data_IF_266323998608
#
_entry.id   IF_266323998608
#
_cell.length_a   1.000
_cell.length_b   1.000
_cell.length_c   1.000
_cell.angle_alpha   90.00
_cell.angle_beta   90.00
_cell.angle_gamma   90.00
#
_symmetry.space_group_name_H-M   'P 1'
#
loop_
_entity.id
_entity.type
_entity.pdbx_description
1 polymer ?
#
# COMPACT_ATOMS: atom_id res chain seq x y z
N UNK A 1 -5.75 -0.70 28.03
CA UNK A 1 -6.94 -0.53 26.56
C UNK A 1 -6.37 -1.57 25.90
N UNK A 2 -7.26 -2.85 25.64
CA UNK A 2 -6.64 -3.88 24.19
C UNK A 2 -7.14 -3.49 23.30
N UNK A 3 -6.07 -2.71 22.42
CA UNK A 3 -6.45 -1.87 21.06
C UNK A 3 -7.04 -3.39 20.51
N UNK A 4 -8.04 -3.40 20.27
CA UNK A 4 -8.65 -4.56 19.55
C UNK A 4 -8.57 -4.38 18.34
N UNK A 5 -7.65 -5.53 17.69
CA UNK A 5 -7.36 -5.90 15.91
C UNK A 5 -8.38 -5.54 15.18
N UNK A 6 -7.97 -5.06 14.16
CA UNK A 6 -8.80 -5.01 12.54
C UNK A 6 -9.94 -6.40 12.57
N UNK A 7 -11.01 -6.23 12.24
CA UNK A 7 -11.79 -7.46 12.09
C UNK A 7 -10.63 -7.72 10.80
N UNK A 8 -10.43 -9.46 10.76
CA UNK A 8 -9.29 -9.52 9.65
C UNK A 8 -10.11 -9.35 8.68
N UNK A 9 -11.31 -10.07 8.21
CA UNK A 9 -12.14 -9.04 6.90
C UNK A 9 -11.75 -8.37 6.16
N UNK A 10 -11.44 -7.00 7.44
CA UNK A 10 -11.24 -5.60 6.27
C UNK A 10 -9.61 -5.60 5.96
N UNK A 11 -8.86 -6.27 6.60
CA UNK A 11 -7.13 -6.39 5.82
C UNK A 11 -7.18 -7.75 5.16
N UNK A 12 -8.02 -8.35 5.16
CA UNK A 12 -7.76 -9.23 3.85
C UNK A 12 -8.37 -8.98 2.59
N UNK A 13 -10.00 -7.81 2.96
CA UNK A 13 -10.69 -7.26 2.04
C UNK A 13 -9.41 -6.48 1.56
N UNK A 14 -8.83 -5.44 2.05
CA UNK A 14 -7.46 -4.30 1.71
C UNK A 14 -6.69 -5.03 0.94
N UNK A 15 -6.38 -6.40 1.17
CA UNK A 15 -5.11 -7.11 0.03
C UNK A 15 -6.25 -7.54 -0.83
N UNK A 16 -7.08 -7.51 -1.12
CA UNK A 16 -7.64 -7.99 -2.15
C UNK A 16 -8.57 -9.65 -2.18
N UNK A 17 -8.47 -9.90 -0.67
CA UNK A 17 -9.59 -10.62 -0.10
C UNK A 17 -11.21 -10.91 -0.15
N UNK A 18 -11.95 -11.95 -0.61
CA UNK A 18 -13.41 -12.20 -0.51
C UNK A 18 -13.40 -12.43 1.47
N UNK A 19 -13.90 -11.69 1.73
CA UNK A 19 -14.27 -11.89 3.08
C UNK A 19 -15.27 -13.04 3.96
N UNK A 20 -15.64 -14.04 2.86
CA UNK A 20 -16.75 -15.06 3.13
C UNK A 20 -16.28 -16.59 3.12
N UNK A 21 -15.05 -16.81 2.63
CA UNK A 21 -14.66 -18.28 2.25
C UNK A 21 -13.39 -18.67 3.51
N UNK A 22 -12.70 -18.18 3.85
CA UNK A 22 -11.42 -18.79 4.42
C UNK A 22 -11.69 -19.27 5.86
N UNK A 23 -12.78 -17.95 6.67
CA UNK A 23 -11.61 -18.59 8.43
C UNK A 23 -13.56 -18.77 9.26
N UNK A 24 -13.90 -19.48 8.81
CA UNK A 24 -15.10 -20.28 9.57
C UNK A 24 -14.74 -21.18 10.12
N UNK A 25 -13.35 -21.70 9.77
CA UNK A 25 -12.79 -22.97 11.02
C UNK A 25 -11.98 -21.92 11.95
N UNK A 26 -12.38 -22.11 13.36
CA UNK A 26 -12.27 -22.03 14.98
C UNK A 26 -10.67 -22.39 15.01
N UNK A 27 -10.07 -23.39 14.28
CA UNK A 27 -8.71 -23.97 14.45
C UNK A 27 -7.68 -22.96 14.29
N UNK A 28 -7.82 -21.40 13.69
CA UNK A 28 -6.67 -20.75 13.23
C UNK A 28 -6.07 -19.60 14.32
N UNK A 29 -6.72 -19.86 15.51
CA UNK A 29 -6.59 -18.73 16.89
C UNK A 29 -4.98 -18.64 17.58
N UNK A 30 -4.28 -20.51 17.16
CA UNK A 30 -3.28 -20.66 17.65
C UNK A 30 -2.20 -20.90 16.77
N UNK A 31 -2.80 -20.53 15.32
CA UNK A 31 -2.05 -20.52 14.52
C UNK A 31 -0.76 -19.62 14.09
N UNK A 32 0.77 -19.37 14.66
CA UNK A 32 1.86 -19.24 15.03
C UNK A 32 1.80 -18.25 13.56
N UNK A 33 1.56 -18.88 12.32
CA UNK A 33 1.83 -18.05 11.11
C UNK A 33 0.80 -16.99 10.91
N UNK A 34 -0.66 -16.72 11.76
CA UNK A 34 -1.57 -16.18 12.04
C UNK A 34 -1.13 -15.27 12.41
N UNK A 35 -0.56 -14.99 13.36
CA UNK A 35 -0.22 -13.93 14.43
C UNK A 35 0.96 -13.22 13.70
N UNK A 36 2.30 -14.05 13.28
CA UNK A 36 3.08 -13.27 12.62
C UNK A 36 3.06 -12.06 11.42
N UNK A 37 1.84 -12.82 10.79
CA UNK A 37 0.95 -12.00 9.70
C UNK A 37 0.66 -10.57 10.56
N UNK A 38 -0.52 -10.99 11.38
CA UNK A 38 -0.86 -10.02 11.84
C UNK A 38 0.07 -8.49 12.49
N UNK A 39 1.75 -9.32 13.21
CA UNK A 39 2.65 -8.46 13.10
C UNK A 39 2.92 -7.66 11.86
N UNK A 40 3.04 -8.73 11.37
CA UNK A 40 3.86 -7.77 9.45
C UNK A 40 2.53 -6.52 8.97
N UNK A 41 1.16 -6.98 9.04
CA UNK A 41 0.41 -6.02 8.77
C UNK A 41 0.81 -4.40 9.84
N UNK A 42 0.45 -4.77 11.43
CA UNK A 42 0.94 -3.62 12.16
C UNK A 42 2.56 -2.73 11.76
N UNK A 43 3.44 -3.54 11.47
CA UNK A 43 4.34 -2.66 11.06
C UNK A 43 4.31 -2.41 9.23
N UNK A 44 3.37 -2.91 9.04
CA UNK A 44 3.23 -2.25 7.53
C UNK A 44 2.72 -0.67 7.91
N UNK A 45 1.51 -0.97 9.12
CA UNK A 45 0.76 0.79 9.19
C UNK A 45 1.55 1.45 10.08
N UNK A 46 2.63 0.73 10.78
CA UNK A 46 3.00 2.04 11.56
C UNK A 46 4.47 2.63 10.94
N UNK A 47 4.90 2.20 9.33
CA UNK A 47 5.64 2.49 8.22
C UNK A 47 5.24 3.67 7.70
N UNK A 48 3.87 3.86 7.97
CA UNK A 48 3.05 5.18 7.19
C UNK A 48 3.45 6.41 7.95
N UNK A 49 3.49 7.51 7.26
CA UNK A 49 3.43 8.82 7.61
C UNK A 49 1.74 8.72 8.49
N UNK A 50 2.13 10.34 9.52
CA UNK A 50 1.34 9.99 10.90
C UNK A 50 -0.44 10.19 10.47
N UNK A 51 -0.53 10.96 9.48
CA UNK A 51 -1.73 11.51 8.66
C UNK A 51 -2.00 10.02 8.08
N UNK A 52 -1.28 9.24 7.45
CA UNK A 52 -1.94 8.07 6.98
C UNK A 52 -2.28 6.92 7.68
N UNK A 53 -1.04 6.95 8.68
CA UNK A 53 -1.58 5.97 9.83
C UNK A 53 -3.24 6.29 10.58
N UNK A 54 -3.02 7.30 11.15
CA UNK A 54 -3.71 8.33 12.13
C UNK A 54 -5.32 7.79 11.47
N UNK A 55 -5.48 7.82 9.71
CA UNK A 55 -6.71 7.88 9.08
C UNK A 55 -7.06 6.29 8.88
N UNK A 56 -6.40 5.39 9.23
CA UNK A 56 -5.85 3.79 8.89
C UNK A 56 -7.11 3.60 10.40
N UNK A 57 -6.24 3.91 11.74
CA UNK A 57 -6.43 3.83 12.90
C UNK A 57 -7.91 3.58 13.40
N UNK A 58 -7.91 5.25 13.11
CA UNK A 58 -9.76 5.41 13.21
C UNK A 58 -10.68 4.81 12.57
N UNK A 59 -10.63 4.77 11.38
CA UNK A 59 -11.47 3.92 10.27
C UNK A 59 -11.33 2.54 10.60
N UNK A 60 -10.51 1.56 10.55
CA UNK A 60 -10.08 0.85 10.54
C UNK A 60 -10.08 0.02 12.59
N UNK A 61 -9.62 0.37 13.36
CA UNK A 61 -9.20 -0.38 14.42
C UNK A 61 -10.34 0.61 15.18
N UNK A 62 -10.30 1.89 15.36
CA UNK A 62 -11.86 2.28 16.33
C UNK A 62 -13.16 2.73 15.80
N UNK A 63 -13.35 1.99 14.26
CA UNK A 63 -14.70 2.15 13.71
C UNK A 63 -15.42 3.50 13.57
N UNK A 64 -14.51 4.51 13.47
CA UNK A 64 -15.00 5.86 12.73
C UNK A 64 -15.77 5.84 11.43
N UNK A 65 -16.30 6.72 11.66
CA UNK A 65 -17.03 7.21 10.15
C UNK A 65 -16.45 8.08 9.56
N UNK A 66 -15.93 8.16 8.39
CA UNK A 66 -15.51 9.39 7.16
C UNK A 66 -15.77 10.90 7.80
N UNK A 67 -17.25 11.06 8.67
CA UNK A 67 -17.44 12.07 9.16
C UNK A 67 -17.16 12.23 10.42
N UNK A 68 -17.17 11.25 11.06
CA UNK A 68 -16.10 11.21 12.80
C UNK A 68 -14.29 11.84 12.25
N UNK A 69 -14.33 11.28 11.64
CA UNK A 69 -12.77 11.54 11.13
C UNK A 69 -12.24 12.52 10.55
N UNK A 70 -13.32 13.19 10.05
CA UNK A 70 -13.32 15.00 9.44
C UNK A 70 -13.43 15.30 10.44
N UNK A 71 -14.18 15.65 11.44
CA UNK A 71 -14.34 16.01 12.78
C UNK A 71 -13.00 16.11 13.59
N UNK A 72 -12.16 14.90 14.19
CA UNK A 72 -11.12 14.91 14.17
C UNK A 72 -10.20 15.33 13.98
N UNK A 73 -9.98 14.95 12.77
CA UNK A 73 -8.38 15.57 12.09
C UNK A 73 -8.28 17.41 11.40
N UNK A 74 -10.21 18.07 11.84
CA UNK A 74 -10.08 19.39 11.26
C UNK A 74 -9.64 19.40 9.86
N UNK A 75 -9.95 18.06 8.97
CA UNK A 75 -9.86 17.97 7.42
C UNK A 75 -10.99 18.03 6.95
N UNK A 76 -11.28 18.13 5.27
CA UNK A 76 -12.74 17.95 5.24
C UNK A 76 -12.75 16.70 4.63
N UNK A 77 -13.74 15.97 4.38
CA UNK A 77 -14.70 15.00 4.00
C UNK A 77 -14.05 14.09 2.24
N UNK A 78 -13.96 15.05 1.49
CA UNK A 78 -12.61 14.67 0.54
C UNK A 78 -11.06 14.61 0.38
N UNK A 79 -10.88 15.53 1.68
CA UNK A 79 -9.37 15.07 1.95
C UNK A 79 -9.15 14.04 2.77
N UNK A 80 -9.98 13.32 3.76
CA UNK A 80 -10.26 12.37 4.41
C UNK A 80 -10.24 11.21 3.81
N UNK A 81 -11.18 10.86 3.00
CA UNK A 81 -11.25 9.89 2.12
C UNK A 81 -9.99 9.76 0.66
N UNK A 82 -9.02 11.05 0.67
CA UNK A 82 -8.38 10.70 -0.22
C UNK A 82 -7.06 10.01 0.96
N UNK A 83 -6.86 10.43 1.83
CA UNK A 83 -5.83 10.33 3.30
C UNK A 83 -6.22 8.85 3.03
N UNK A 84 -7.26 8.24 3.16
CA UNK A 84 -7.41 7.02 3.57
C UNK A 84 -7.21 5.84 2.22
N UNK A 85 -7.68 6.53 0.75
CA UNK A 85 -7.28 5.68 -0.05
C UNK A 85 -5.90 5.83 -0.45
N UNK A 86 -4.92 7.04 -0.21
CA UNK A 86 -4.02 6.34 -0.31
C UNK A 86 -2.74 5.79 0.42
N UNK A 87 -3.32 6.01 1.79
CA UNK A 87 -2.80 5.26 2.74
C UNK A 87 -3.02 3.65 2.40
N UNK A 88 -4.27 3.54 2.33
CA UNK A 88 -5.11 1.94 1.66
C UNK A 88 -3.90 1.17 0.33
N UNK A 89 -3.72 2.34 -0.54
CA UNK A 89 -2.68 2.11 -1.66
C UNK A 89 -1.33 1.73 -0.77
N UNK A 90 -0.81 2.79 -0.03
CA UNK A 90 0.49 2.27 0.27
C UNK A 90 0.96 0.66 1.17
N UNK A 91 -0.32 0.74 2.15
CA UNK A 91 0.10 -0.70 2.56
C UNK A 91 -0.43 -1.68 1.85
N UNK A 92 -1.45 -1.90 0.63
CA UNK A 92 -1.09 -2.67 -0.36
C UNK A 92 -0.22 -3.22 -0.97
N UNK A 93 0.85 -1.91 -1.30
CA UNK A 93 2.35 -2.32 -1.71
C UNK A 93 3.25 -3.20 -1.42
N UNK A 94 3.16 -2.34 0.37
CA UNK A 94 4.17 -2.42 1.40
C UNK A 94 3.68 -4.54 1.82
N UNK A 95 2.08 -4.80 1.34
CA UNK A 95 1.75 -5.78 1.78
C UNK A 95 2.09 -7.48 1.02
N UNK A 96 2.09 -6.61 -0.58
CA UNK A 96 1.84 -7.60 -1.34
C UNK A 96 2.81 -8.63 -1.58
N UNK A 97 4.46 -8.67 -1.46
CA UNK A 97 4.84 -9.75 -1.13
C UNK A 97 4.85 -10.62 -0.07
N UNK A 98 4.10 -10.60 0.47
CA UNK A 98 4.00 -11.40 2.18
C UNK A 98 2.28 -11.87 1.81
N UNK A 99 1.04 -11.27 1.63
CA UNK A 99 0.45 -11.89 0.65
C UNK A 99 0.44 -12.98 -0.39
N UNK A 100 1.56 -12.42 -1.48
CA UNK A 100 1.60 -13.51 -1.91
C UNK A 100 2.04 -14.78 -1.82
N UNK A 101 3.41 -14.46 -1.09
CA UNK A 101 4.14 -15.78 -0.51
C UNK A 101 3.20 -16.51 0.20
N UNK A 102 2.25 -15.76 1.13
CA UNK A 102 1.26 -16.70 1.77
C UNK A 102 0.62 -17.30 0.96
N UNK A 103 -0.45 -17.39 0.05
CA UNK A 103 -1.28 -17.65 -0.86
C UNK A 103 -0.98 -17.08 -2.32
N UNK A 104 0.25 -18.11 -3.03
CA UNK A 104 0.50 -18.06 -4.43
C UNK A 104 -0.72 -18.25 -5.26
N UNK A 105 -1.57 -19.08 -5.44
CA UNK A 105 -2.66 -19.24 -6.07
C UNK A 105 -3.28 -18.05 -6.32
N UNK A 106 -3.78 -17.37 -5.30
CA UNK A 106 -4.30 -16.45 -5.88
C UNK A 106 -3.71 -15.24 -6.26
N UNK A 107 -2.83 -15.08 -6.47
CA UNK A 107 -1.56 -14.19 -6.69
C UNK A 107 -0.93 -14.01 -8.09
N UNK A 108 -1.42 -15.45 -8.82
CA UNK A 108 -1.13 -15.87 -10.26
C UNK A 108 -0.74 -14.72 -11.22
N UNK A 109 -1.63 -13.88 -11.38
CA UNK A 109 -2.05 -12.64 -12.09
C UNK A 109 -1.94 -11.23 -11.72
N UNK A 110 -1.55 -10.51 -10.26
CA UNK A 110 -1.53 -9.23 -9.90
C UNK A 110 0.12 -8.67 -10.58
N UNK A 111 -0.60 -7.68 -11.44
CA UNK A 111 0.50 -6.81 -11.99
C UNK A 111 1.41 -5.95 -10.94
N UNK A 112 2.45 -6.52 -10.69
CA UNK A 112 3.69 -5.92 -10.26
C UNK A 112 3.92 -4.62 -10.97
N UNK A 113 4.06 -3.49 -10.53
CA UNK A 113 5.24 -2.41 -10.60
C UNK A 113 5.74 -2.42 -11.32
N UNK A 114 5.96 -2.43 -12.80
CA UNK A 114 7.14 -2.53 -13.77
C UNK A 114 8.51 -1.96 -13.38
N UNK A 115 8.41 -0.71 -12.82
CA UNK A 115 9.99 -0.33 -12.16
C UNK A 115 9.98 -1.13 -10.87
N UNK A 116 9.11 -1.70 -9.80
CA UNK A 116 9.61 -3.05 -8.86
C UNK A 116 10.42 -4.13 -9.39
N UNK A 117 10.00 -4.36 -10.53
CA UNK A 117 10.38 -5.58 -11.30
C UNK A 117 11.62 -5.64 -12.01
N UNK A 118 11.67 -4.03 -12.36
CA UNK A 118 12.66 -3.89 -13.52
C UNK A 118 14.23 -4.21 -12.75
N UNK A 119 14.93 -5.11 -13.29
CA UNK A 119 16.69 -5.72 -13.08
C UNK A 119 17.51 -4.23 -12.23
N UNK A 120 17.11 -2.96 -13.37
CA UNK A 120 17.68 -1.43 -13.02
C UNK A 120 17.29 -0.58 -11.97
N UNK A 121 16.16 -1.43 -11.04
CA UNK A 121 14.95 -0.85 -10.12
C UNK A 121 15.83 0.34 -9.43
N UNK A 122 17.22 0.50 -8.96
CA UNK A 122 17.84 1.37 -8.46
C UNK A 122 18.10 2.65 -8.75
N UNK A 123 18.52 2.34 -10.50
CA UNK A 123 19.08 3.14 -11.04
C UNK A 123 17.50 4.03 -11.68
N UNK A 124 16.65 3.54 -12.06
CA UNK A 124 15.54 4.28 -12.38
C UNK A 124 14.52 4.82 -11.36
N UNK A 125 15.26 4.36 -10.11
CA UNK A 125 14.28 5.03 -8.87
C UNK A 125 15.19 6.57 -8.63
N UNK A 126 16.37 6.11 -8.96
CA UNK A 126 17.63 7.17 -8.62
C UNK A 126 16.85 8.42 -9.55
N UNK A 127 17.16 7.83 -11.33
CA UNK A 127 16.71 9.49 -12.16
C UNK A 127 15.15 9.61 -11.60
N UNK A 128 14.20 8.96 -11.40
CA UNK A 128 13.45 9.22 -11.03
C UNK A 128 12.82 10.41 -9.80
N UNK A 129 13.47 10.52 -8.90
CA UNK A 129 13.70 10.91 -7.49
C UNK A 129 14.46 12.33 -7.76
N UNK A 130 15.19 12.11 -9.01
CA UNK A 130 15.93 13.62 -9.60
C UNK A 130 15.31 14.78 -9.99
N UNK A 131 14.19 14.18 -10.17
CA UNK A 131 13.47 14.77 -11.28
C UNK A 131 13.06 16.62 -10.43
N UNK A 132 13.76 17.85 -11.04
CA UNK A 132 13.09 18.92 -10.93
C UNK A 132 11.94 19.24 -10.76
N UNK A 133 11.11 20.38 -9.94
CA UNK A 133 9.68 20.96 -10.13
C UNK A 133 9.48 21.49 -11.36
N UNK A 134 10.19 22.06 -12.18
CA UNK A 134 10.07 22.91 -13.34
C UNK A 134 10.51 21.54 -14.69
N UNK A 135 10.99 20.30 -14.35
CA UNK A 135 10.95 19.32 -15.64
C UNK A 135 9.72 18.66 -15.49
N UNK A 136 9.60 18.23 -17.06
CA UNK A 136 8.16 17.37 -17.01
C UNK A 136 8.60 16.23 -16.65
N UNK A 137 7.36 15.16 -17.04
CA UNK A 137 7.79 13.79 -16.67
C UNK A 137 8.44 13.19 -18.57
N UNK A 138 8.24 13.89 -19.34
CA UNK A 138 8.55 13.58 -20.63
C UNK A 138 9.99 13.47 -20.50
N UNK A 139 10.64 14.70 -20.22
CA UNK A 139 12.19 14.79 -19.53
C UNK A 139 12.49 13.74 -18.74
N UNK A 140 11.75 12.84 -17.60
CA UNK A 140 11.88 11.88 -17.67
C UNK A 140 12.31 10.71 -17.79
N UNK A 141 10.77 10.43 -19.16
CA UNK A 141 11.03 9.74 -19.69
C UNK A 141 12.11 8.88 -20.91
N UNK A 142 12.45 10.60 -21.42
CA UNK A 142 13.60 10.59 -22.58
C UNK A 142 14.98 9.80 -21.47
N UNK A 143 15.25 10.08 -20.38
CA UNK A 143 16.39 9.83 -19.48
C UNK A 143 16.15 8.50 -19.03
N UNK A 144 14.97 8.20 -19.16
CA UNK A 144 15.20 6.72 -18.46
C UNK A 144 15.22 5.96 -19.97
N UNK A 145 14.91 5.90 -21.27
CA UNK A 145 15.13 5.39 -22.54
C UNK A 145 16.74 5.83 -22.75
N UNK A 146 17.11 6.63 -22.34
CA UNK A 146 18.66 6.44 -22.76
C UNK A 146 19.43 6.13 -22.01
N UNK A 147 19.10 5.77 -20.64
CA UNK A 147 20.20 4.88 -19.37
C UNK A 147 19.58 3.75 -19.15
N UNK A 148 18.37 3.38 -19.82
CA UNK A 148 17.80 2.05 -19.38
C UNK A 148 17.17 1.29 -20.07
N UNK A 149 17.37 1.80 -21.31
CA UNK A 149 16.60 1.30 -22.78
C UNK A 149 15.01 1.08 -22.60
N UNK A 150 14.47 1.59 -21.67
CA UNK A 150 12.97 1.35 -20.99
C UNK A 150 12.29 2.56 -20.96
N UNK A 151 10.96 2.67 -21.25
CA UNK A 151 9.79 4.36 -21.16
C UNK A 151 8.61 2.99 -20.10
N UNK A 152 8.63 3.97 -18.93
CA UNK A 152 7.60 3.98 -18.64
C UNK A 152 6.43 4.66 -18.24
N UNK A 153 5.43 4.25 -19.50
CA UNK A 153 4.14 5.05 -20.13
C UNK A 153 2.73 4.23 -19.44
N UNK A 154 1.47 5.19 -19.16
CA UNK A 154 1.38 6.37 -18.79
C UNK A 154 2.70 6.93 -18.15
N UNK A 155 2.98 8.32 -17.66
CA UNK A 155 3.73 9.24 -16.57
C UNK A 155 2.96 8.51 -15.28
N UNK A 156 1.78 8.45 -15.48
CA UNK A 156 1.00 7.84 -14.11
C UNK A 156 1.74 6.41 -12.94
N UNK A 157 2.48 5.73 -14.06
CA UNK A 157 3.22 4.76 -13.29
C UNK A 157 4.20 4.85 -12.38
N UNK A 158 5.18 6.31 -12.97
CA UNK A 158 6.33 6.95 -12.40
C UNK A 158 5.38 7.24 -10.74
N UNK A 159 4.63 8.05 -10.93
CA UNK A 159 3.98 8.55 -10.06
C UNK A 159 3.59 7.98 -8.80
N UNK A 160 3.02 7.23 -9.44
CA UNK A 160 2.38 5.95 -8.49
C UNK A 160 3.56 5.80 -7.81
N UNK A 161 4.50 4.83 -8.58
CA UNK A 161 5.71 4.51 -7.92
C UNK A 161 6.42 4.84 -6.62
N UNK A 162 6.60 6.41 -6.71
CA UNK A 162 7.05 7.36 -6.30
C UNK A 162 5.83 7.58 -4.69
N UNK A 163 5.00 7.59 -5.38
CA UNK A 163 3.95 8.28 -4.15
C UNK A 163 4.01 7.11 -3.18
N UNK A 164 3.58 5.76 -3.87
CA UNK A 164 3.37 4.34 -2.96
C UNK A 164 4.02 3.21 -2.97
N UNK A 165 5.04 3.37 -3.42
CA UNK A 165 6.10 2.32 -2.79
C UNK A 165 6.94 2.95 -2.00
N UNK A 166 6.65 2.34 -1.14
CA UNK A 166 8.18 3.14 0.61
C UNK A 166 8.96 2.23 0.44
N UNK A 167 9.81 2.92 0.24
CA UNK A 167 11.56 2.36 0.30
C UNK A 167 11.42 0.34 0.96
N UNK A 168 11.56 -0.20 -0.08
CA UNK A 168 11.65 -1.75 -0.27
C UNK A 168 13.21 -1.57 -0.15
#
# INVERSE_FOLDING_TARGET
MSIIFVDHQTLAKLAGYPSDSIWQNEKSKNDTDYLAFLDTVRQAVNSLDDKHRRVIEMYFFENLSLHQIEQEMEQNCHQVQKLLREAMLMLKYSLTDVVRNRWPERFKEVNRCPICKHPQRKTIEKIIKSKKEAESWGTISKRLKKKVGETFNPPSTMINHIKYHKKG
#
